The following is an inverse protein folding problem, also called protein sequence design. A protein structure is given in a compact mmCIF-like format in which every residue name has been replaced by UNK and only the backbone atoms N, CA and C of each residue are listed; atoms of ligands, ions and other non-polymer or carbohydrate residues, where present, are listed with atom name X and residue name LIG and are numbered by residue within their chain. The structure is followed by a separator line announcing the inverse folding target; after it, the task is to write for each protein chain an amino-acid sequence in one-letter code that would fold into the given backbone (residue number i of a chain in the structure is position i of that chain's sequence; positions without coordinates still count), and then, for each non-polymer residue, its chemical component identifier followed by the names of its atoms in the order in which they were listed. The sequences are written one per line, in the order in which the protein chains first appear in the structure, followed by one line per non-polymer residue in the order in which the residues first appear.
data_IF_770437986735
#
_entry.id   IF_770437986735
#
_cell.length_a   1.000
_cell.length_b   1.000
_cell.length_c   1.000
_cell.angle_alpha   90.00
_cell.angle_beta   90.00
_cell.angle_gamma   90.00
#
_symmetry.space_group_name_H-M   'P 1'
#
loop_
_entity.id
_entity.type
_entity.pdbx_description
1 polymer ?
#
# COMPACT_ATOMS: atom_id res chain seq x y z
N UNK A 1 9.69 19.49 -17.99
CA UNK A 1 10.16 18.50 -17.41
C UNK A 1 9.68 18.61 -16.12
N UNK A 2 8.82 17.36 -15.12
CA UNK A 2 7.75 17.26 -14.43
C UNK A 2 8.31 17.64 -12.91
N UNK A 3 9.66 17.38 -12.72
CA UNK A 3 10.43 17.66 -11.23
C UNK A 3 9.25 16.88 -10.16
N UNK A 4 8.91 16.31 -10.73
CA UNK A 4 8.04 15.12 -9.31
C UNK A 4 8.85 14.79 -8.35
N UNK A 5 9.93 14.88 -7.63
CA UNK A 5 10.83 14.66 -7.13
C UNK A 5 11.10 15.59 -5.65
N UNK A 6 10.65 17.08 -6.69
CA UNK A 6 10.78 18.21 -5.77
C UNK A 6 8.84 18.91 -5.69
N UNK A 7 8.41 17.87 -6.20
CA UNK A 7 6.82 18.26 -5.65
C UNK A 7 6.40 18.04 -4.48
N UNK A 8 5.93 18.82 -3.16
CA UNK A 8 5.64 18.83 -2.00
C UNK A 8 4.59 17.54 -1.53
N UNK A 9 4.87 17.38 -0.78
CA UNK A 9 3.42 16.85 0.11
C UNK A 9 2.49 18.01 0.74
N UNK A 10 1.28 17.33 0.97
CA UNK A 10 0.45 17.93 1.50
C UNK A 10 -0.05 17.67 3.26
N UNK A 11 -0.03 18.37 4.16
CA UNK A 11 -0.51 17.99 5.71
C UNK A 11 -1.67 18.65 6.39
N UNK A 12 -2.71 17.96 6.48
CA UNK A 12 -4.18 18.90 6.55
C UNK A 12 -4.13 18.47 8.73
N UNK A 13 -3.99 19.68 9.18
CA UNK A 13 -3.88 19.40 10.40
C UNK A 13 -5.33 20.12 11.06
N UNK A 14 -6.41 19.71 11.63
CA UNK A 14 -7.84 20.02 12.14
C UNK A 14 -7.61 20.65 13.06
N UNK A 15 -8.54 22.28 13.57
CA UNK A 15 -8.31 23.33 14.33
C UNK A 15 -9.01 22.96 15.43
N UNK A 16 -9.89 22.40 14.98
CA UNK A 16 -11.24 22.66 16.19
C UNK A 16 -12.12 21.02 15.23
N UNK A 17 -12.90 20.99 16.66
CA UNK A 17 -13.40 19.56 16.46
C UNK A 17 -14.39 19.14 15.24
N UNK A 18 -14.02 18.44 14.20
CA UNK A 18 -14.91 18.03 12.96
C UNK A 18 -16.20 17.45 12.88
N UNK A 19 -16.29 16.51 14.08
CA UNK A 19 -17.25 16.04 14.52
C UNK A 19 -16.61 14.57 13.68
N UNK A 20 -17.87 13.33 13.63
CA UNK A 20 -17.72 12.25 13.04
C UNK A 20 -18.15 12.35 11.63
N UNK A 21 -17.39 11.16 11.20
CA UNK A 21 -17.09 11.45 9.47
C UNK A 21 -15.69 10.40 8.97
N UNK A 22 -15.92 10.49 7.67
CA UNK A 22 -14.78 9.42 7.20
C UNK A 22 -13.72 10.77 6.20
N UNK A 23 -12.37 10.32 6.07
CA UNK A 23 -11.53 10.41 4.81
C UNK A 23 -12.17 10.21 3.84
N UNK A 24 -12.55 10.79 2.59
CA UNK A 24 -12.85 9.95 1.42
C UNK A 24 -11.38 10.09 0.59
N UNK A 25 -11.13 9.28 0.06
CA UNK A 25 -9.96 9.16 -1.58
C UNK A 25 -10.92 8.81 -2.86
N UNK A 26 -10.25 9.96 -3.32
CA UNK A 26 -11.55 9.73 -4.74
C UNK A 26 -9.95 9.19 -6.30
N UNK A 27 -9.99 7.96 -6.43
CA UNK A 27 -9.04 7.87 -7.40
C UNK A 27 -9.84 7.90 -8.97
N UNK A 28 -9.60 8.97 -9.74
CA UNK A 28 -10.23 8.97 -11.31
C UNK A 28 -9.36 8.43 -12.19
N UNK A 29 -9.87 7.17 -12.92
CA UNK A 29 -8.80 7.07 -14.06
C UNK A 29 -8.59 7.97 -15.01
N UNK A 30 -7.62 7.82 -15.45
CA UNK A 30 -6.33 8.95 -16.09
C UNK A 30 -5.52 8.20 -17.11
N UNK A 31 -5.55 8.44 -18.36
CA UNK A 31 -4.20 7.92 -19.50
C UNK A 31 -3.03 8.71 -19.27
N UNK A 32 -3.47 10.13 -19.00
CA UNK A 32 -2.36 11.54 -18.74
C UNK A 32 -2.18 12.03 -17.53
N UNK A 33 -0.81 12.59 -17.26
CA UNK A 33 -0.39 12.81 -16.39
C UNK A 33 -0.88 14.55 -16.39
N UNK A 34 -1.81 15.11 -16.86
CA UNK A 34 -1.99 16.38 -17.18
C UNK A 34 -3.32 16.74 -16.07
N UNK A 35 -4.14 15.79 -16.11
CA UNK A 35 -5.63 15.89 -15.60
C UNK A 35 -5.57 15.16 -13.92
N UNK A 36 -5.03 15.87 -13.07
CA UNK A 36 -5.36 15.42 -11.66
C UNK A 36 -6.11 14.41 -11.39
N UNK A 37 -6.14 13.58 -10.70
CA UNK A 37 -6.80 12.23 -11.14
C UNK A 37 -7.15 11.78 -9.34
N UNK A 38 -6.34 12.51 -8.66
CA UNK A 38 -6.57 12.43 -7.03
C UNK A 38 -7.01 13.55 -6.04
N UNK A 39 -8.16 12.81 -5.23
CA UNK A 39 -8.98 13.57 -4.58
C UNK A 39 -9.03 13.32 -3.13
N UNK A 40 -8.71 13.80 -1.92
CA UNK A 40 -8.63 13.99 -0.44
C UNK A 40 -9.50 14.41 0.06
N UNK A 41 -10.50 14.57 1.31
CA UNK A 41 -11.40 15.08 1.56
C UNK A 41 -12.14 14.52 2.85
N UNK A 42 -12.32 15.03 3.53
CA UNK A 42 -13.17 15.38 4.78
C UNK A 42 -14.82 15.30 4.37
N UNK A 43 -15.33 13.98 4.69
CA UNK A 43 -17.04 13.99 4.72
C UNK A 43 -17.60 13.66 6.20
N UNK A 44 -18.43 14.77 6.76
CA UNK A 44 -19.14 14.38 7.83
C UNK A 44 -19.81 13.28 7.40
N UNK A 45 -20.23 12.49 8.76
CA UNK A 45 -21.21 11.36 8.95
C UNK A 45 -22.49 11.64 8.79
N UNK A 46 -22.90 12.74 9.17
CA UNK A 46 -24.48 13.46 8.61
C UNK A 46 -24.37 14.05 7.10
N UNK A 47 -25.06 13.56 6.25
CA UNK A 47 -25.89 14.26 5.25
C UNK A 47 -25.85 16.28 5.12
N UNK A 48 -25.18 17.04 4.61
CA UNK A 48 -24.84 18.03 4.17
C UNK A 48 -26.54 18.56 3.96
N UNK A 49 -27.26 19.55 4.60
CA UNK A 49 -28.62 19.82 4.04
C UNK A 49 -28.31 21.53 3.94
N UNK A 50 -29.72 22.11 2.82
CA UNK A 50 -29.58 23.80 2.70
C UNK A 50 -30.13 23.88 3.98
N UNK A 51 -29.53 25.34 4.47
CA UNK A 51 -29.06 26.05 5.83
C UNK A 51 -28.15 25.46 6.67
N UNK A 52 -27.72 24.36 6.74
CA UNK A 52 -26.76 24.05 7.67
C UNK A 52 -25.57 24.75 7.63
N UNK A 53 -24.90 25.11 9.05
CA UNK A 53 -23.56 25.56 8.89
C UNK A 53 -22.32 24.69 10.14
N UNK A 54 -21.19 25.15 8.98
CA UNK A 54 -20.06 24.19 9.46
C UNK A 54 -18.91 25.29 9.76
N UNK A 55 -18.23 24.97 11.24
CA UNK A 55 -16.70 25.61 11.10
C UNK A 55 -15.75 24.39 10.69
N UNK A 56 -15.00 24.49 9.77
CA UNK A 56 -13.91 23.85 9.71
C UNK A 56 -12.68 24.97 9.48
N UNK A 57 -11.99 24.66 10.96
CA UNK A 57 -10.49 25.51 10.90
C UNK A 57 -9.44 24.70 10.79
N UNK A 58 -8.65 24.59 9.73
CA UNK A 58 -7.22 23.74 9.93
C UNK A 58 -6.39 24.33 9.63
N UNK A 59 -4.96 23.69 9.54
CA UNK A 59 -3.81 24.12 9.28
C UNK A 59 -3.21 23.59 7.97
N UNK A 60 -2.03 23.99 6.88
CA UNK A 60 -2.10 23.14 5.83
C UNK A 60 -0.36 23.56 5.88
N UNK A 61 0.59 22.16 5.67
CA UNK A 61 1.84 22.11 5.59
C UNK A 61 1.97 21.40 3.82
N UNK A 62 2.85 22.70 3.57
CA UNK A 62 3.09 22.67 2.31
C UNK A 62 4.49 22.01 2.00
N UNK A 63 4.76 20.60 2.32
CA UNK A 63 6.10 19.57 2.73
C UNK A 63 6.96 18.85 1.98
N UNK A 64 8.01 18.38 1.64
CA UNK A 64 8.77 16.97 1.17
C UNK A 64 8.25 15.98 2.30
N UNK A 65 7.77 16.37 3.49
CA UNK A 65 7.45 15.67 4.24
C UNK A 65 6.62 15.73 5.61
N UNK A 66 5.74 15.39 6.29
CA UNK A 66 4.47 15.64 7.25
C UNK A 66 5.45 16.72 8.63
N UNK A 67 4.72 17.27 9.18
CA UNK A 67 5.37 17.96 10.04
C UNK A 67 5.15 16.98 11.31
N UNK A 68 4.70 16.26 11.32
CA UNK A 68 4.30 15.43 13.01
C UNK A 68 5.06 14.23 12.34
N UNK A 69 6.23 13.07 13.27
CA UNK A 69 6.54 11.86 12.99
C UNK A 69 5.93 11.06 13.63
N UNK A 70 5.12 9.73 13.63
CA UNK A 70 4.70 8.92 13.79
C UNK A 70 6.39 7.94 14.30
N UNK A 71 6.04 7.57 15.80
CA UNK A 71 7.12 6.64 16.44
C UNK A 71 7.10 4.96 16.06
N UNK A 72 6.61 4.86 14.83
CA UNK A 72 5.91 3.69 14.60
C UNK A 72 6.82 3.67 13.13
N UNK A 73 7.03 2.03 12.48
CA UNK A 73 7.98 1.99 11.34
C UNK A 73 7.08 2.55 10.27
N UNK A 74 7.20 3.17 9.33
CA UNK A 74 6.53 3.39 7.91
C UNK A 74 6.64 2.79 7.12
N UNK A 75 5.74 3.12 5.95
CA UNK A 75 5.83 2.35 4.57
C UNK A 75 6.88 3.32 3.38
N UNK A 76 8.29 2.94 3.41
CA UNK A 76 8.70 3.90 2.69
C UNK A 76 8.52 3.69 0.91
N UNK A 77 8.19 2.69 0.23
CA UNK A 77 8.03 2.08 -0.92
C UNK A 77 6.86 0.87 -1.19
N UNK A 78 6.26 1.12 -1.97
CA UNK A 78 5.18 -0.67 -2.66
C UNK A 78 5.96 -0.46 -3.62
N UNK A 79 6.34 -1.47 -4.41
CA UNK A 79 6.68 -2.57 -5.46
C UNK A 79 5.67 -3.26 -5.75
N UNK A 80 4.97 -3.87 -6.72
CA UNK A 80 4.19 -4.74 -7.49
C UNK A 80 5.02 -5.37 -8.51
N UNK A 81 4.76 -6.50 -8.84
CA UNK A 81 5.72 -7.45 -9.96
C UNK A 81 4.85 -9.42 -10.29
N UNK A 82 5.36 -9.74 -11.20
CA UNK A 82 4.99 -11.11 -11.11
C UNK A 82 5.35 -11.81 -10.19
N UNK A 83 4.28 -12.86 -9.11
CA UNK A 83 4.23 -13.44 -8.37
C UNK A 83 4.58 -14.78 -8.76
N UNK A 84 4.48 -15.98 -7.54
CA UNK A 84 4.16 -17.59 -7.75
C UNK A 84 5.95 -18.12 -8.13
N UNK A 85 7.24 -17.11 -8.28
CA UNK A 85 7.97 -17.99 -8.34
C UNK A 85 8.91 -18.16 -6.87
N UNK A 86 8.71 -19.90 -6.84
CA UNK A 86 9.58 -20.08 -5.50
C UNK A 86 11.04 -19.27 -5.56
N UNK A 87 11.61 -19.56 -4.50
CA UNK A 87 13.26 -19.09 -4.11
C UNK A 87 13.75 -20.10 -4.76
N UNK A 88 14.97 -19.21 -5.51
CA UNK A 88 16.21 -20.05 -6.21
C UNK A 88 15.69 -19.93 -7.84
N UNK A 89 14.38 -19.61 -8.26
CA UNK A 89 14.08 -19.72 -9.42
C UNK A 89 14.89 -18.32 -10.10
N UNK A 90 15.98 -18.84 -11.07
CA UNK A 90 16.36 -17.58 -11.75
C UNK A 90 15.23 -16.87 -13.02
N UNK A 91 15.11 -16.03 -13.47
CA UNK A 91 14.21 -15.62 -14.00
C UNK A 91 13.64 -15.95 -15.83
N UNK A 92 13.23 -16.67 -16.27
CA UNK A 92 13.13 -17.24 -17.66
C UNK A 92 13.69 -18.79 -17.42
N UNK A 93 13.96 -19.23 -16.75
CA UNK A 93 14.51 -20.40 -16.55
C UNK A 93 13.11 -21.68 -16.18
N UNK A 94 12.34 -21.02 -15.16
CA UNK A 94 10.77 -21.70 -14.81
C UNK A 94 9.78 -20.78 -14.81
N UNK A 95 8.80 -21.02 -15.50
CA UNK A 95 7.29 -19.97 -15.33
C UNK A 95 6.30 -20.93 -14.67
N UNK A 96 5.60 -20.28 -13.74
CA UNK A 96 4.92 -20.58 -12.50
C UNK A 96 3.27 -20.99 -13.09
N UNK A 97 2.97 -22.69 -13.47
CA UNK A 97 1.75 -22.94 -13.91
C UNK A 97 0.57 -22.17 -12.68
N UNK A 98 0.34 -21.73 -12.18
CA UNK A 98 -0.57 -20.56 -11.53
C UNK A 98 -0.36 -18.90 -11.37
N UNK A 99 -0.97 -18.04 -12.18
CA UNK A 99 -0.71 -16.87 -11.66
C UNK A 99 -0.95 -16.26 -10.59
N UNK A 100 -0.22 -15.63 -9.92
CA UNK A 100 0.14 -14.63 -8.76
C UNK A 100 0.73 -12.96 -8.81
N UNK A 101 -0.12 -12.34 -8.04
CA UNK A 101 0.52 -10.73 -7.52
C UNK A 101 1.67 -10.89 -6.44
N UNK A 102 2.82 -10.82 -6.66
CA UNK A 102 3.75 -9.75 -5.83
C UNK A 102 3.75 -8.63 -5.52
N UNK A 103 3.59 -8.47 -4.07
CA UNK A 103 4.15 -7.06 -3.11
C UNK A 103 5.22 -7.18 -2.40
N UNK A 104 6.08 -6.46 -2.64
CA UNK A 104 7.28 -5.94 -1.85
C UNK A 104 6.63 -4.58 -1.29
N UNK A 105 7.13 -4.21 0.20
CA UNK A 105 6.61 -3.17 1.03
C UNK A 105 7.57 -3.16 1.82
N UNK A 106 8.62 -2.38 1.54
CA UNK A 106 9.87 -1.38 2.59
C UNK A 106 8.91 -1.04 4.01
N UNK A 107 9.44 -1.29 4.23
CA UNK A 107 9.43 -0.33 6.30
C UNK A 107 10.68 -0.33 6.50
N UNK A 108 10.39 1.66 6.93
CA UNK A 108 11.81 1.79 7.62
C UNK A 108 11.34 2.90 8.44
N UNK A 109 12.18 2.98 9.83
CA UNK A 109 12.04 3.63 11.05
C UNK A 109 11.43 3.17 12.23
N UNK A 110 11.22 3.67 12.90
CA UNK A 110 10.88 2.95 14.23
C UNK A 110 11.74 2.18 14.61
N UNK A 111 11.08 0.76 15.63
CA UNK A 111 11.88 0.34 16.48
C UNK A 111 12.26 -1.21 15.81
N UNK A 112 12.27 -1.15 14.39
CA UNK A 112 12.10 -2.28 13.59
C UNK A 112 13.63 -3.14 13.62
N UNK A 113 14.99 -2.28 14.32
CA UNK A 113 16.75 -3.04 14.86
C UNK A 113 16.12 -3.92 15.86
N UNK A 114 15.32 -3.31 17.19
CA UNK A 114 15.34 -3.40 18.10
C UNK A 114 14.45 -4.68 18.04
N UNK A 115 13.52 -4.62 17.41
CA UNK A 115 12.45 -5.67 16.98
C UNK A 115 12.34 -7.12 16.32
N UNK A 116 14.23 -7.08 15.30
CA UNK A 116 14.12 -8.23 14.79
C UNK A 116 14.88 -9.09 15.28
N UNK A 117 15.50 -8.89 16.60
CA UNK A 117 15.62 -10.26 17.34
C UNK A 117 14.67 -11.03 18.24
N UNK A 118 13.98 -9.95 18.13
CA UNK A 118 12.52 -10.91 18.80
C UNK A 118 11.71 -11.35 18.24
N UNK A 119 11.81 -11.30 16.83
CA UNK A 119 10.67 -11.52 15.87
C UNK A 119 9.67 -10.73 15.27
N UNK A 120 9.81 -10.23 14.33
CA UNK A 120 8.69 -9.41 13.21
C UNK A 120 8.30 -10.37 12.80
N UNK A 121 6.65 -9.82 12.95
CA UNK A 121 5.58 -10.67 12.25
C UNK A 121 4.82 -9.81 11.23
N UNK A 122 4.59 -10.22 9.69
CA UNK A 122 3.58 -9.17 9.04
C UNK A 122 2.21 -9.90 9.30
N UNK A 123 1.49 -9.56 10.02
CA UNK A 123 -0.07 -9.65 10.12
C UNK A 123 -1.02 -9.15 8.51
N UNK A 124 -1.51 -9.59 7.58
CA UNK A 124 -1.86 -9.65 6.59
C UNK A 124 -3.37 -9.95 6.79
N UNK A 125 -4.03 -9.25 5.91
CA UNK A 125 -5.84 -8.82 6.28
C UNK A 125 -5.67 -9.04 4.58
N UNK A 126 -6.30 -9.75 3.92
CA UNK A 126 -7.20 -9.66 2.63
C UNK A 126 -8.86 -9.39 2.22
N UNK A 127 -9.33 -8.45 1.93
CA UNK A 127 -10.67 -9.30 1.43
C UNK A 127 -11.27 -10.01 0.83
N UNK A 128 -10.35 -10.96 -0.73
CA UNK A 128 -10.44 -12.04 -1.04
C UNK A 128 -9.06 -12.67 -1.50
N UNK A 129 -9.09 -13.76 -1.90
CA UNK A 129 -7.38 -14.34 -2.16
C UNK A 129 -6.47 -15.19 -1.31
N UNK A 130 -5.57 -15.26 -1.21
CA UNK A 130 -4.48 -15.75 -0.06
C UNK A 130 -3.13 -15.47 -0.27
N UNK A 131 -2.48 -15.05 0.46
CA UNK A 131 -1.36 -14.87 0.68
C UNK A 131 -0.24 -15.77 1.16
N UNK A 132 0.75 -15.73 0.16
CA UNK A 132 1.77 -16.92 0.19
C UNK A 132 3.24 -16.72 0.03
N UNK A 133 3.80 -17.08 0.08
CA UNK A 133 5.15 -17.22 0.46
C UNK A 133 5.92 -15.70 0.53
N UNK A 134 5.53 -15.76 2.23
CA UNK A 134 5.74 -14.59 2.98
C UNK A 134 7.21 -14.21 3.28
N UNK A 135 8.37 -13.50 3.01
CA UNK A 135 9.73 -13.56 3.30
C UNK A 135 9.81 -11.98 4.24
N UNK A 136 10.69 -12.13 4.98
CA UNK A 136 11.01 -11.02 5.71
C UNK A 136 12.30 -10.89 5.60
N UNK A 137 12.65 -9.65 4.64
CA UNK A 137 14.21 -9.29 4.35
C UNK A 137 14.56 -8.22 4.91
N UNK A 138 15.57 -7.98 5.55
CA UNK A 138 16.63 -6.79 5.88
C UNK A 138 17.16 -5.96 4.39
N UNK A 139 16.94 -4.96 4.21
CA UNK A 139 17.61 -4.64 3.13
C UNK A 139 18.74 -3.01 3.39
N UNK A 140 19.68 -3.69 3.71
CA UNK A 140 20.83 -2.33 4.13
C UNK A 140 20.80 -1.19 3.57
N UNK A 141 20.32 -0.99 2.38
CA UNK A 141 20.73 0.14 1.57
C UNK A 141 19.66 0.99 1.80
N UNK A 142 18.19 1.13 2.55
CA UNK A 142 17.29 1.37 2.97
C UNK A 142 16.90 1.31 4.56
N UNK A 143 18.43 0.12 5.19
CA UNK A 143 18.18 0.29 6.47
C UNK A 143 16.64 -0.48 7.26
N UNK A 144 16.30 -1.33 6.42
CA UNK A 144 14.44 -1.33 6.55
C UNK A 144 14.20 -2.95 6.70
N UNK A 145 13.07 -3.38 6.54
CA UNK A 145 12.67 -4.66 6.02
C UNK A 145 11.52 -4.13 4.75
N UNK A 146 11.91 -5.40 4.08
CA UNK A 146 10.85 -5.70 2.91
C UNK A 146 10.00 -6.91 3.63
N UNK A 147 8.85 -6.57 3.17
CA UNK A 147 7.80 -8.00 3.52
C UNK A 147 7.52 -8.31 2.11
N UNK A 148 7.92 -9.12 1.69
CA UNK A 148 7.57 -9.86 0.27
C UNK A 148 6.35 -10.55 0.94
N UNK A 149 5.44 -10.97 0.25
CA UNK A 149 4.19 -11.72 0.04
C UNK A 149 3.75 -12.02 -1.49
N UNK A 150 3.32 -13.07 -2.13
CA UNK A 150 2.30 -13.67 -3.49
C UNK A 150 1.00 -13.73 -3.00
N UNK A 151 0.28 -12.68 -3.96
CA UNK A 151 -1.32 -12.81 -3.53
C UNK A 151 -1.79 -13.89 -5.05
N UNK A 152 -2.37 -14.87 -4.53
CA UNK A 152 -2.89 -15.69 -5.41
C UNK A 152 -4.32 -15.29 -5.19
N UNK A 153 -5.11 -15.38 -6.65
CA UNK A 153 -6.67 -15.11 -6.61
C UNK A 153 -7.31 -16.82 -6.27
N UNK A 154 -8.41 -16.49 -5.26
CA UNK A 154 -9.19 -17.64 -5.42
C UNK A 154 -10.46 -17.88 -5.63
N UNK A 155 -10.67 -16.77 -6.70
CA UNK A 155 -11.76 -16.90 -7.58
C UNK A 155 -12.03 -15.96 -8.99
N UNK A 156 -12.45 -16.09 -10.01
CA UNK A 156 -12.28 -15.18 -10.76
C UNK A 156 -12.95 -13.99 -10.94
N UNK A 157 -13.42 -13.71 -9.46
CA UNK A 157 -13.62 -12.40 -9.59
C UNK A 157 -12.50 -11.13 -9.85
N UNK A 158 -13.14 -10.11 -10.56
CA UNK A 158 -12.35 -9.46 -10.98
C UNK A 158 -12.59 -7.20 -9.66
N UNK A 159 -13.03 -7.99 -8.65
CA UNK A 159 -14.10 -6.68 -7.59
C UNK A 159 -12.58 -6.17 -7.39
N UNK A 160 -12.63 -5.12 -6.56
CA UNK A 160 -11.58 -4.40 -5.90
C UNK A 160 -10.97 -5.87 -4.26
N UNK A 161 -9.51 -5.70 -4.46
CA UNK A 161 -9.20 -6.62 -2.97
C UNK A 161 -8.60 -5.63 -2.01
N UNK A 162 -9.18 -5.23 -1.01
CA UNK A 162 -8.33 -4.51 0.14
C UNK A 162 -7.59 -5.34 0.74
N UNK A 163 -6.55 -5.21 0.36
CA UNK A 163 -5.16 -5.57 1.51
C UNK A 163 -4.77 -4.47 2.43
N UNK A 164 -4.87 -5.08 3.22
CA UNK A 164 -4.23 -4.48 4.75
C UNK A 164 -2.61 -5.25 5.40
N UNK A 165 -1.99 -4.48 5.81
CA UNK A 165 -0.90 -5.40 6.50
C UNK A 165 -0.10 -4.19 7.49
N UNK A 166 0.06 -4.66 8.44
CA UNK A 166 1.12 -4.36 10.05
C UNK A 166 2.20 -5.06 10.42
N UNK A 167 3.67 -4.37 10.46
CA UNK A 167 4.30 -5.53 11.51
C UNK A 167 3.86 -5.48 12.90
N UNK A 168 3.87 -6.66 13.69
CA UNK A 168 3.74 -6.60 14.92
C UNK A 168 5.28 -7.69 15.55
N UNK A 169 5.49 -7.30 16.69
CA UNK A 169 6.68 -8.02 17.58
C UNK A 169 6.23 -8.41 18.92
N UNK A 170 6.03 -8.99 19.72
CA UNK A 170 5.66 -9.46 21.18
C UNK A 170 4.51 -9.10 21.07
N UNK A 171 3.72 -9.35 20.29
CA UNK A 171 2.09 -8.66 20.37
C UNK A 171 1.86 -7.42 19.99
N UNK A 172 2.70 -6.32 20.60
CA UNK A 172 2.85 -4.97 19.75
C UNK A 172 2.66 -4.80 18.17
N UNK A 173 1.82 -3.77 17.74
CA UNK A 173 2.15 -2.97 16.72
C UNK A 173 3.06 -2.46 16.62
N UNK A 174 4.44 -2.50 15.53
CA UNK A 174 5.41 -1.76 15.63
C UNK A 174 5.95 -1.01 14.35
N UNK A 175 4.39 -1.11 13.34
CA UNK A 175 4.55 0.09 12.24
C UNK A 175 3.03 0.58 11.97
N UNK A 176 3.13 1.60 11.36
CA UNK A 176 1.77 1.91 10.44
C UNK A 176 1.09 0.83 9.98
N UNK A 177 -0.23 0.86 9.52
CA UNK A 177 -0.62 0.16 8.49
C UNK A 177 -0.79 0.56 6.99
N UNK A 178 0.23 -0.45 6.61
CA UNK A 178 0.10 -0.60 5.13
C UNK A 178 -1.62 -0.91 4.07
N UNK A 179 -2.23 0.17 3.80
CA UNK A 179 -3.42 0.06 2.99
C UNK A 179 -3.20 -0.04 1.62
N UNK A 180 -3.69 -1.07 0.90
CA UNK A 180 -3.76 -0.77 -0.52
C UNK A 180 -4.97 -1.49 -1.32
N UNK A 181 -5.43 -1.41 -2.31
CA UNK A 181 -6.52 -1.67 -2.93
C UNK A 181 -6.29 -2.36 -4.37
N UNK A 182 -6.01 -3.62 -4.38
CA UNK A 182 -5.66 -4.35 -5.88
C UNK A 182 -6.54 -4.27 -6.37
N UNK A 183 -6.35 -4.01 -7.86
CA UNK A 183 -7.59 -4.20 -8.69
C UNK A 183 -7.17 -5.71 -9.97
N UNK A 184 -6.81 -6.80 -9.68
CA UNK A 184 -6.75 -7.82 -10.53
C UNK A 184 -7.64 -7.80 -11.59
N UNK A 185 -6.40 -8.51 -12.39
CA UNK A 185 -6.76 -8.31 -14.08
C UNK A 185 -8.29 -9.30 -14.02
N UNK A 186 -8.48 -9.16 -15.18
CA UNK A 186 -9.23 -10.25 -15.65
C UNK A 186 -9.03 -11.57 -15.63
N UNK A 187 -9.90 -13.33 -15.09
CA UNK A 187 -9.27 -14.39 -16.07
C UNK A 187 -8.37 -14.76 -17.01
N UNK A 188 -8.59 -14.44 -18.14
CA UNK A 188 -8.07 -14.43 -19.64
C UNK A 188 -6.62 -13.63 -19.30
N UNK A 189 -6.52 -12.75 -18.76
CA UNK A 189 -5.07 -11.86 -18.59
C UNK A 189 -4.49 -12.21 -17.24
N UNK A 190 -4.89 -13.04 -16.33
CA UNK A 190 -3.98 -14.18 -15.35
C UNK A 190 -3.10 -14.58 -15.87
N UNK A 191 -1.92 -14.58 -16.82
CA UNK A 191 -1.47 -15.47 -17.90
C UNK A 191 0.07 -15.13 -17.69
N UNK A 192 1.52 -16.02 -17.44
CA UNK A 192 2.50 -15.54 -17.49
C UNK A 192 2.75 -15.73 -19.26
N UNK A 193 3.41 -15.03 -19.90
CA UNK A 193 4.11 -15.19 -21.42
C UNK A 193 5.30 -15.15 -20.67
N UNK A 194 5.10 -16.59 -21.66
CA UNK A 194 6.53 -17.49 -21.32
C UNK A 194 7.01 -17.28 -22.90
N UNK A 195 8.05 -16.33 -23.30
CA UNK A 195 9.16 -16.20 -24.07
C UNK A 195 9.46 -16.88 -24.80
N UNK A 196 9.63 -18.36 -24.17
CA UNK A 196 10.54 -19.00 -24.92
C UNK A 196 9.44 -20.22 -25.75
N UNK A 197 8.23 -19.92 -25.69
CA UNK A 197 7.11 -20.64 -26.68
C UNK A 197 6.44 -19.89 -27.81
N UNK A 198 6.93 -18.66 -27.72
CA UNK A 198 6.29 -17.82 -28.44
C UNK A 198 7.03 -17.82 -29.68
N UNK A 199 7.12 -18.83 -31.06
CA UNK A 199 7.57 -19.06 -31.96
C UNK A 199 6.75 -17.86 -33.01
#
# INVERSE_FOLDING_TARGET
MGWYNKRPSLWVEPRNKWGKGTIGLMEIPTTGETLDNIVCFWQPEKAVKAGDEFAFQYRLYWSAQPPVHCPLARVMATRTGMGGFPEGWAPGEHYPEKWARRFAVDFVGGDLKAAAPKGIEPVITLSSGEAKQIEILYIEPIDGYRIQFDWYPTSDSTDPVDMRMYLRCQGDAISETWLYQYFPPAPDKRQYVDDRVMS
#
